data_IF_357566662049
#
_entry.id   IF_357566662049
#
_cell.length_a   1.000
_cell.length_b   1.000
_cell.length_c   1.000
_cell.angle_alpha   90.00
_cell.angle_beta   90.00
_cell.angle_gamma   90.00
#
_symmetry.space_group_name_H-M   'P 1'
#
loop_
_entity.id
_entity.type
_entity.pdbx_description
1 polymer ?
#
# COMPACT_ATOMS: atom_id res chain seq x y z
N UNK A 1 -37.24 10.67 24.71
CA UNK A 1 -36.47 11.48 23.46
C UNK A 1 -37.24 11.08 21.82
N UNK A 2 -38.17 11.86 21.35
CA UNK A 2 -39.07 11.67 20.43
C UNK A 2 -38.14 11.34 18.85
N UNK A 3 -38.97 11.41 17.97
CA UNK A 3 -38.37 10.61 16.59
C UNK A 3 -37.41 12.28 16.04
N UNK A 4 -36.71 12.47 15.06
CA UNK A 4 -35.57 13.53 14.86
C UNK A 4 -36.65 14.19 14.07
N UNK A 5 -36.76 15.87 13.92
CA UNK A 5 -37.64 16.70 13.26
C UNK A 5 -37.24 16.93 11.85
N UNK A 6 -35.82 16.90 12.03
CA UNK A 6 -35.31 16.87 10.00
C UNK A 6 -34.73 15.96 10.35
N UNK A 7 -34.64 15.32 9.02
CA UNK A 7 -33.87 14.41 8.24
C UNK A 7 -32.45 15.01 8.24
N UNK A 8 -31.57 14.39 7.86
CA UNK A 8 -30.14 14.89 7.68
C UNK A 8 -29.24 13.23 7.78
N UNK A 9 -28.00 13.20 6.79
CA UNK A 9 -27.43 12.23 6.66
C UNK A 9 -26.69 12.30 7.64
N UNK A 10 -25.96 10.66 7.82
CA UNK A 10 -24.92 10.21 9.08
C UNK A 10 -23.57 11.14 8.50
N UNK A 11 -23.34 11.85 9.80
CA UNK A 11 -21.63 12.71 10.08
C UNK A 11 -20.42 11.12 9.93
N UNK A 12 -20.03 11.44 9.08
CA UNK A 12 -19.15 10.27 8.49
C UNK A 12 -19.48 8.85 8.15
N UNK A 13 -18.04 8.45 7.72
CA UNK A 13 -18.40 6.89 7.50
C UNK A 13 -17.73 5.69 8.59
N UNK A 14 -18.98 4.60 8.93
CA UNK A 14 -18.74 3.84 9.75
C UNK A 14 -17.55 2.78 9.07
N UNK A 15 -17.53 2.63 7.96
CA UNK A 15 -16.63 1.62 7.09
C UNK A 15 -15.36 1.88 7.64
N UNK A 16 -14.79 2.76 8.57
CA UNK A 16 -13.55 3.20 8.98
C UNK A 16 -13.29 3.41 10.32
N UNK A 17 -14.26 2.84 11.26
CA UNK A 17 -13.98 2.70 12.45
C UNK A 17 -13.37 0.69 13.04
N UNK A 18 -11.85 1.12 14.08
CA UNK A 18 -12.32 1.92 14.63
C UNK A 18 -10.75 3.30 13.74
N UNK A 19 -11.17 4.70 14.30
CA UNK A 19 -10.38 5.50 13.72
C UNK A 19 -9.20 5.89 14.52
N UNK A 20 -8.11 5.06 14.45
CA UNK A 20 -6.95 5.02 15.27
C UNK A 20 -5.30 5.12 14.03
N UNK A 21 -4.43 5.56 15.48
CA UNK A 21 -3.23 5.51 14.69
C UNK A 21 -2.90 4.18 14.03
N UNK A 22 -2.75 4.16 12.71
CA UNK A 22 -2.13 2.50 11.85
C UNK A 22 -0.97 2.07 12.88
N UNK A 23 -0.35 0.85 13.26
CA UNK A 23 0.54 0.17 13.98
C UNK A 23 1.85 0.64 13.17
N UNK A 24 1.93 0.67 12.32
CA UNK A 24 3.12 0.14 10.95
C UNK A 24 2.71 1.52 10.31
N UNK A 25 4.13 2.32 10.16
CA UNK A 25 4.27 3.49 8.50
C UNK A 25 4.24 3.16 7.54
N UNK A 26 4.15 1.79 6.84
CA UNK A 26 4.26 1.32 5.69
C UNK A 26 2.41 1.14 5.34
N UNK A 27 2.31 1.31 4.38
CA UNK A 27 0.71 0.45 3.93
C UNK A 27 0.73 -0.50 3.52
N UNK A 28 -0.60 -1.32 3.95
CA UNK A 28 -0.67 -2.79 4.08
C UNK A 28 -1.68 -3.12 2.80
N UNK A 29 -0.65 -3.79 2.13
CA UNK A 29 -1.97 -4.26 0.72
C UNK A 29 -2.14 -5.52 1.26
N UNK A 30 -3.76 -5.88 0.77
CA UNK A 30 -4.80 -6.69 1.66
C UNK A 30 -5.06 -7.48 0.41
N UNK A 31 -5.48 -7.22 -0.75
CA UNK A 31 -5.74 -7.70 -2.04
C UNK A 31 -4.78 -7.72 -3.15
N UNK A 32 -4.04 -8.88 -3.92
CA UNK A 32 -3.89 -8.41 -4.92
C UNK A 32 -4.51 -8.82 -6.19
N UNK A 33 -4.63 -8.12 -7.18
CA UNK A 33 -5.47 -7.95 -8.55
C UNK A 33 -4.59 -9.31 -9.16
N UNK A 34 -5.29 -10.16 -10.05
CA UNK A 34 -4.74 -11.18 -10.90
C UNK A 34 -4.44 -10.45 -12.15
N UNK A 35 -3.73 -11.65 -12.90
CA UNK A 35 -3.22 -10.69 -14.08
C UNK A 35 -3.32 -12.30 -14.93
N UNK A 36 -4.00 -11.71 -16.12
CA UNK A 36 -4.52 -12.90 -17.44
C UNK A 36 -3.93 -13.22 -18.14
N UNK A 37 -3.58 -12.08 -18.49
CA UNK A 37 -2.67 -12.05 -19.71
C UNK A 37 -1.15 -11.46 -20.16
N UNK A 38 0.01 -11.58 -20.05
CA UNK A 38 1.30 -11.49 -20.45
C UNK A 38 2.32 -12.55 -19.99
N UNK A 39 3.16 -12.11 -19.70
CA UNK A 39 4.43 -12.91 -18.63
C UNK A 39 4.50 -12.86 -17.07
N UNK A 40 5.05 -13.48 -16.37
CA UNK A 40 5.18 -12.70 -15.17
C UNK A 40 5.58 -11.50 -15.08
N UNK A 41 4.84 -10.94 -14.01
CA UNK A 41 4.94 -9.16 -13.48
C UNK A 41 5.17 -9.45 -12.29
N UNK A 42 5.58 -8.20 -11.36
CA UNK A 42 5.39 -7.71 -10.33
C UNK A 42 4.33 -7.08 -10.01
N UNK A 43 3.12 -7.09 -9.11
CA UNK A 43 2.25 -5.93 -8.96
C UNK A 43 2.16 -4.66 -8.33
N UNK A 44 3.45 -4.45 -7.70
CA UNK A 44 3.79 -3.42 -6.86
C UNK A 44 4.61 -2.62 -6.68
N UNK A 45 4.66 -1.48 -6.33
CA UNK A 45 6.35 -0.69 -6.02
C UNK A 45 6.09 0.26 -5.14
N UNK A 46 7.31 0.59 -4.43
CA UNK A 46 7.32 1.27 -3.48
C UNK A 46 7.86 2.80 -3.77
N UNK A 47 7.16 4.03 -3.63
CA UNK A 47 7.88 4.93 -3.74
C UNK A 47 7.38 6.43 -2.56
N UNK A 48 8.83 7.35 -2.35
CA UNK A 48 8.17 8.44 -1.58
C UNK A 48 7.35 9.29 -1.85
N UNK A 49 6.48 9.73 -1.27
CA UNK A 49 6.07 11.48 -1.75
C UNK A 49 6.79 12.80 -1.52
N UNK A 50 7.66 13.14 -3.07
CA UNK A 50 7.97 14.16 -2.96
C UNK A 50 7.47 15.56 -2.45
N UNK A 51 6.31 15.77 -3.63
CA UNK A 51 5.64 17.23 -3.73
C UNK A 51 4.30 17.00 -4.81
N UNK A 52 3.94 18.05 -4.99
CA UNK A 52 2.96 18.54 -6.02
C UNK A 52 3.51 19.54 -6.51
N UNK A 53 2.89 19.68 -7.60
CA UNK A 53 3.22 20.32 -8.62
C UNK A 53 1.50 20.25 -9.55
N UNK A 54 1.57 21.05 -10.43
CA UNK A 54 0.64 21.19 -11.92
C UNK A 54 1.08 20.82 -12.62
N UNK A 55 0.15 20.15 -13.71
CA UNK A 55 0.52 20.10 -15.33
C UNK A 55 -0.29 20.74 -16.13
N UNK A 56 0.01 21.08 -17.44
CA UNK A 56 -1.40 21.33 -18.40
C UNK A 56 -1.03 20.35 -19.19
N UNK A 57 -2.17 20.02 -19.43
CA UNK A 57 -2.48 18.47 -20.26
C UNK A 57 -3.68 18.94 -21.37
N UNK A 58 -3.76 18.35 -22.33
CA UNK A 58 -4.79 18.58 -23.15
C UNK A 58 -6.45 17.68 -23.31
N UNK A 59 -7.26 18.49 -23.03
CA UNK A 59 -8.38 17.55 -22.70
C UNK A 59 -8.58 16.60 -23.85
N UNK A 60 -8.72 15.25 -23.50
CA UNK A 60 -8.76 13.92 -24.32
C UNK A 60 -10.51 13.35 -24.28
N UNK A 61 -11.15 14.08 -23.65
CA UNK A 61 -12.13 13.13 -23.06
C UNK A 61 -13.67 13.88 -24.02
N UNK A 62 -13.69 13.27 -25.09
CA UNK A 62 -15.05 13.62 -26.01
C UNK A 62 -16.17 14.17 -24.76
N UNK A 63 -16.68 14.93 -25.61
CA UNK A 63 -18.34 15.35 -24.43
C UNK A 63 -18.08 16.45 -22.83
N UNK A 64 -16.44 16.52 -22.86
CA UNK A 64 -16.23 17.43 -21.78
C UNK A 64 -16.36 19.01 -22.64
N UNK A 65 -16.82 19.73 -21.81
CA UNK A 65 -17.01 21.30 -21.71
C UNK A 65 -15.20 21.47 -22.26
N UNK A 66 -14.64 21.16 -21.64
CA UNK A 66 -12.70 21.49 -22.26
C UNK A 66 -12.52 20.51 -23.47
N UNK A 67 -12.64 19.57 -23.65
CA UNK A 67 -12.47 19.48 -24.89
C UNK A 67 -11.45 20.02 -26.14
N UNK A 68 -10.42 19.22 -26.26
CA UNK A 68 -9.23 20.20 -27.07
C UNK A 68 -9.02 21.33 -26.28
N UNK A 69 -9.26 21.71 -25.25
CA UNK A 69 -8.05 23.02 -24.48
C UNK A 69 -7.40 22.67 -24.08
N UNK A 70 -6.60 23.53 -23.26
CA UNK A 70 -5.36 22.71 -22.28
C UNK A 70 -5.68 23.41 -21.08
N UNK A 71 -5.93 22.35 -20.08
CA UNK A 71 -6.55 22.45 -18.65
C UNK A 71 -5.73 22.10 -17.53
N UNK A 72 -5.24 22.82 -16.76
CA UNK A 72 -4.12 22.52 -15.48
C UNK A 72 -4.86 21.57 -14.72
N UNK A 73 -4.09 20.55 -14.32
CA UNK A 73 -4.32 19.21 -13.50
C UNK A 73 -3.62 19.28 -12.16
N UNK A 74 -3.91 19.18 -10.93
CA UNK A 74 -2.63 18.70 -9.93
C UNK A 74 -2.11 17.73 -10.29
N UNK A 75 -1.01 17.40 -9.80
CA UNK A 75 -0.26 15.93 -10.17
C UNK A 75 0.54 16.19 -8.68
N UNK A 76 0.75 15.08 -8.06
CA UNK A 76 2.06 14.37 -7.21
C UNK A 76 3.34 13.78 -7.57
N UNK A 77 4.26 14.18 -7.37
CA UNK A 77 5.90 13.89 -7.49
C UNK A 77 5.90 12.72 -6.65
N UNK A 78 5.88 11.11 -7.05
CA UNK A 78 6.69 10.54 -5.75
C UNK A 78 8.05 10.07 -6.56
N UNK A 79 9.15 10.34 -5.58
CA UNK A 79 10.50 9.81 -5.48
C UNK A 79 10.87 8.14 -5.70
N UNK A 80 10.67 7.66 -6.63
CA UNK A 80 11.27 5.67 -6.83
C UNK A 80 12.24 5.24 -6.80
N UNK A 81 13.50 5.46 -5.68
CA UNK A 81 14.46 4.31 -6.03
C UNK A 81 14.38 3.52 -6.00
N UNK A 82 15.20 2.44 -6.59
CA UNK A 82 14.79 1.24 -7.09
C UNK A 82 15.06 0.47 -5.93
N UNK A 83 14.43 -0.64 -5.60
CA UNK A 83 13.88 -1.67 -5.07
C UNK A 83 14.92 -2.67 -5.28
N UNK A 84 15.19 -3.41 -3.75
CA UNK A 84 16.41 -4.57 -3.47
C UNK A 84 15.62 -6.05 -3.42
N UNK A 85 15.68 -7.17 -4.15
CA UNK A 85 15.04 -8.24 -3.70
C UNK A 85 15.82 -8.53 -3.10
N UNK A 86 15.21 -8.95 -1.70
CA UNK A 86 15.98 -9.09 -0.57
C UNK A 86 15.38 -11.10 -0.74
N UNK A 87 14.25 -11.30 -0.69
CA UNK A 87 14.08 -12.76 -0.97
C UNK A 87 12.52 -13.68 -1.73
N UNK A 88 12.50 -14.43 -2.19
CA UNK A 88 11.49 -14.91 -2.38
C UNK A 88 10.28 -15.78 -1.81
N UNK A 89 9.31 -15.92 -1.24
CA UNK A 89 8.19 -16.48 -0.95
C UNK A 89 7.25 -17.23 -1.76
N UNK A 90 7.33 -18.56 -1.67
CA UNK A 90 6.66 -19.27 -1.99
C UNK A 90 5.03 -19.55 -1.22
N UNK A 91 3.90 -19.36 -0.87
CA UNK A 91 2.78 -19.75 -0.70
C UNK A 91 1.66 -21.29 -0.85
N UNK A 92 1.60 -21.96 -0.13
CA UNK A 92 0.54 -22.89 -0.86
C UNK A 92 -0.57 -22.48 0.48
N UNK A 93 -1.90 -23.01 -0.59
CA UNK A 93 -3.09 -23.05 0.06
C UNK A 93 -3.84 -24.17 0.43
N UNK A 94 -3.60 -23.65 2.22
CA UNK A 94 -4.59 -25.05 3.28
C UNK A 94 -6.36 -24.19 2.81
N UNK A 95 -7.09 -25.08 3.54
CA UNK A 95 -8.65 -25.16 3.39
C UNK A 95 -8.64 -23.48 4.95
N UNK A 96 -7.82 -23.18 5.62
CA UNK A 96 -7.82 -21.94 6.44
C UNK A 96 -7.36 -20.32 5.50
N UNK A 97 -6.52 -20.71 4.37
CA UNK A 97 -5.70 -19.62 3.91
C UNK A 97 -3.99 -20.16 3.31
N UNK A 98 -3.62 -18.67 2.93
CA UNK A 98 -2.32 -19.27 2.28
C UNK A 98 -1.36 -19.03 3.56
N UNK A 99 -0.67 -20.36 3.23
CA UNK A 99 0.41 -20.77 4.43
C UNK A 99 2.15 -20.64 3.54
N UNK A 100 3.53 -20.20 4.62
CA UNK A 100 4.26 -19.57 3.61
C UNK A 100 4.69 -21.52 3.96
N UNK A 101 5.17 -21.73 2.04
CA UNK A 101 5.97 -23.16 1.96
C UNK A 101 7.20 -22.61 2.87
N UNK A 102 7.97 -22.10 2.24
CA UNK A 102 9.55 -21.76 2.26
C UNK A 102 9.94 -20.40 1.81
N UNK A 103 11.09 -19.60 2.45
CA UNK A 103 11.86 -18.32 1.90
C UNK A 103 13.07 -18.82 1.69
N UNK A 104 13.22 -18.47 0.10
CA UNK A 104 14.78 -17.97 0.05
C UNK A 104 15.54 -16.64 -0.33
N UNK A 105 15.92 -16.49 0.64
CA UNK A 105 16.64 -14.94 0.74
C UNK A 105 18.43 -15.18 0.09
N UNK A 106 18.33 -13.66 -0.61
CA UNK A 106 19.75 -13.75 -1.41
C UNK A 106 20.75 -13.67 -0.27
N UNK A 107 22.03 -13.71 -0.77
CA UNK A 107 23.59 -14.31 -0.36
C UNK A 107 23.73 -12.50 -0.04
N UNK A 108 24.34 -12.08 -0.53
CA UNK A 108 24.74 -11.04 -0.50
C UNK A 108 23.29 -9.84 -1.01
N UNK A 109 23.27 -9.34 0.49
CA UNK A 109 22.60 -8.38 0.63
C UNK A 109 22.83 -7.06 1.39
N UNK A 110 22.56 -5.89 0.44
CA UNK A 110 23.23 -4.59 1.02
C UNK A 110 23.24 -4.45 2.84
N UNK A 111 24.23 -3.25 2.62
CA UNK A 111 24.36 -3.36 4.25
C UNK A 111 23.14 -2.72 5.29
N UNK A 112 22.75 -1.78 4.40
CA UNK A 112 21.49 -1.22 5.04
C UNK A 112 19.99 -1.80 5.47
N UNK A 113 19.88 -3.51 4.96
CA UNK A 113 19.27 -4.29 5.43
C UNK A 113 19.47 -4.74 6.98
N UNK A 114 20.96 -4.62 7.41
CA UNK A 114 21.55 -4.73 8.41
C UNK A 114 20.83 -4.02 9.71
N UNK A 115 19.76 -2.72 9.43
CA UNK A 115 19.64 -1.68 9.97
C UNK A 115 17.84 -2.01 10.64
N UNK A 116 17.82 -3.68 9.61
CA UNK A 116 16.53 -3.81 10.13
C UNK A 116 16.43 -4.34 11.17
N UNK A 117 15.61 -4.37 12.26
CA UNK A 117 16.22 -5.16 13.74
C UNK A 117 15.01 -6.16 13.78
N UNK A 118 15.30 -7.70 13.55
CA UNK A 118 14.97 -9.07 14.02
C UNK A 118 14.78 -9.58 12.70
N UNK A 119 15.76 -9.08 11.45
CA UNK A 119 15.86 -9.48 10.53
C UNK A 119 17.23 -10.60 9.81
N UNK A 120 17.31 -11.78 10.53
CA UNK A 120 18.45 -12.85 9.81
C UNK A 120 18.01 -13.71 8.90
N UNK A 121 18.46 -12.83 7.58
CA UNK A 121 18.94 -13.50 6.39
C UNK A 121 19.26 -14.98 6.68
N UNK A 122 18.91 -16.36 6.08
CA UNK A 122 19.24 -17.53 6.18
C UNK A 122 19.58 -17.92 4.75
N UNK A 123 20.54 -17.68 4.65
CA UNK A 123 21.36 -17.94 3.02
C UNK A 123 21.75 -19.30 2.46
N UNK A 124 21.01 -19.89 2.84
CA UNK A 124 20.71 -21.66 1.83
C UNK A 124 19.56 -21.82 0.73
N UNK A 125 20.50 -20.91 -0.60
CA UNK A 125 19.90 -20.54 -1.50
C UNK A 125 19.45 -21.30 -2.11
N UNK A 126 20.80 -22.09 -2.55
CA UNK A 126 20.29 -23.88 -3.48
C UNK A 126 19.45 -24.54 -2.90
N UNK A 127 19.42 -24.80 -1.70
CA UNK A 127 18.65 -26.27 -0.80
C UNK A 127 17.38 -25.61 -0.77
N UNK A 128 16.92 -24.07 -0.86
CA UNK A 128 15.56 -23.60 -0.41
C UNK A 128 15.00 -23.44 -1.68
N UNK A 129 15.94 -23.30 -2.87
CA UNK A 129 15.41 -22.77 -4.16
C UNK A 129 14.69 -24.63 -4.51
N UNK A 130 15.93 -25.57 -4.17
CA UNK A 130 15.61 -27.08 -4.89
C UNK A 130 14.30 -27.32 -4.07
N UNK A 131 13.76 -27.27 -2.70
CA UNK A 131 12.68 -27.25 -2.00
C UNK A 131 11.32 -27.06 -2.56
N UNK A 132 11.28 -25.65 -3.21
CA UNK A 132 10.18 -25.03 -4.05
C UNK A 132 10.06 -25.74 -5.48
N UNK A 133 10.92 -25.74 -5.94
CA UNK A 133 11.01 -26.67 -7.66
C UNK A 133 10.74 -27.90 -7.42
N UNK A 134 10.78 -28.27 -6.28
CA UNK A 134 10.42 -30.02 -6.23
C UNK A 134 9.11 -30.11 -6.01
N UNK A 135 8.99 -28.57 -4.95
CA UNK A 135 7.33 -28.60 -4.76
C UNK A 135 6.27 -27.51 -5.68
N UNK A 136 6.63 -27.56 -6.47
CA UNK A 136 5.91 -26.14 -7.37
C UNK A 136 4.42 -26.57 -7.52
N UNK A 137 3.90 -28.06 -7.98
CA UNK A 137 2.70 -28.07 -8.00
C UNK A 137 1.74 -27.79 -6.84
N UNK A 138 2.16 -27.86 -5.85
CA UNK A 138 1.56 -27.33 -4.36
C UNK A 138 1.42 -25.98 -4.09
N UNK A 139 2.53 -24.96 -5.11
CA UNK A 139 2.55 -23.55 -4.77
C UNK A 139 1.35 -22.64 -5.35
N UNK A 140 0.84 -22.05 -4.69
CA UNK A 140 -0.65 -21.26 -5.00
C UNK A 140 -0.44 -19.83 -5.31
N UNK A 141 0.68 -18.95 -4.77
CA UNK A 141 1.29 -17.76 -5.41
C UNK A 141 2.49 -17.64 -4.49
N UNK A 142 3.73 -16.77 -5.38
CA UNK A 142 4.63 -16.68 -5.36
C UNK A 142 4.65 -14.69 -4.82
N UNK A 143 5.52 -14.32 -4.00
CA UNK A 143 6.04 -13.01 -3.45
C UNK A 143 7.19 -13.02 -2.94
N UNK A 144 7.66 -11.66 -3.21
CA UNK A 144 9.04 -11.38 -3.61
C UNK A 144 8.66 -10.26 -2.25
N UNK A 145 9.99 -10.40 -1.67
CA UNK A 145 10.25 -9.80 -0.26
C UNK A 145 10.85 -8.29 -0.92
N UNK A 146 10.58 -7.34 -1.00
CA UNK A 146 11.50 -6.47 -1.80
C UNK A 146 11.34 -4.94 -0.42
N UNK A 147 13.18 -4.69 -0.30
CA UNK A 147 13.63 -3.59 0.10
C UNK A 147 13.59 -2.11 -0.39
N UNK A 148 13.18 -0.86 -0.07
CA UNK A 148 13.35 0.52 -0.22
C UNK A 148 14.73 0.48 -0.57
N UNK A 149 15.55 1.39 -1.25
CA UNK A 149 16.68 2.26 -1.05
C UNK A 149 16.65 3.92 -0.43
N UNK A 150 16.07 4.04 1.11
CA UNK A 150 16.24 5.40 1.47
C UNK A 150 17.03 6.47 1.39
N UNK A 151 18.31 5.73 1.25
CA UNK A 151 19.67 6.60 0.80
C UNK A 151 19.67 7.31 -0.57
N UNK A 152 19.31 6.80 -1.88
CA UNK A 152 18.57 6.94 -3.19
C UNK A 152 17.46 8.09 -3.25
N UNK A 153 17.05 8.14 -2.17
CA UNK A 153 15.82 9.09 -2.72
C UNK A 153 16.16 10.28 -1.23
N UNK A 154 15.58 11.70 -1.27
CA UNK A 154 15.91 12.90 -0.72
C UNK A 154 15.52 12.77 0.74
N UNK A 155 15.03 11.65 1.20
CA UNK A 155 14.53 11.62 2.69
C UNK A 155 15.53 11.20 3.63
N UNK A 156 15.08 11.74 4.72
CA UNK A 156 16.01 11.99 6.01
C UNK A 156 15.82 10.51 6.38
N UNK A 157 15.85 9.49 6.19
CA UNK A 157 15.74 8.05 6.73
C UNK A 157 17.09 6.95 5.55
N UNK A 158 17.61 6.06 6.98
CA UNK A 158 18.97 5.25 6.62
C UNK A 158 18.14 3.98 6.19
N UNK A 159 17.36 3.70 6.88
CA UNK A 159 16.64 2.15 7.34
C UNK A 159 15.73 1.83 6.28
N UNK A 160 15.87 1.00 5.60
CA UNK A 160 15.17 0.24 4.58
C UNK A 160 13.82 0.28 5.22
N UNK A 161 12.50 -0.27 4.22
CA UNK A 161 10.78 -0.15 5.00
C UNK A 161 11.04 -1.90 3.41
N UNK A 162 10.55 -2.85 4.48
CA UNK A 162 10.59 -4.12 3.38
C UNK A 162 8.62 -4.37 3.64
N UNK A 163 8.43 -4.93 2.16
CA UNK A 163 7.25 -5.29 2.19
C UNK A 163 7.26 -6.68 1.29
N UNK A 164 6.22 -7.15 0.95
CA UNK A 164 6.11 -8.20 0.03
C UNK A 164 5.01 -7.10 -1.17
N UNK A 165 5.77 -7.98 -2.32
CA UNK A 165 5.04 -7.78 -3.64
C UNK A 165 4.70 -8.95 -4.28
N UNK A 166 3.16 -9.14 -4.66
CA UNK A 166 2.81 -10.00 -5.74
C UNK A 166 3.77 -10.11 -7.16
N UNK A 167 4.11 -11.30 -7.47
CA UNK A 167 4.31 -11.63 -8.74
C UNK A 167 3.29 -12.51 -9.33
N UNK A 168 2.60 -11.86 -10.88
CA UNK A 168 1.29 -12.84 -11.33
C UNK A 168 1.64 -12.71 -12.66
N UNK A 169 0.77 -13.75 -13.47
CA UNK A 169 0.77 -13.54 -15.15
C UNK A 169 1.64 -14.74 -15.16
N UNK A 170 1.44 -15.43 -16.42
CA UNK A 170 2.03 -16.00 -17.08
C UNK A 170 2.21 -18.06 -16.10
N UNK A 171 2.66 -18.83 -16.40
CA UNK A 171 2.51 -19.92 -15.57
C UNK A 171 3.23 -20.05 -14.39
N UNK A 172 2.86 -21.35 -13.08
CA UNK A 172 3.66 -21.20 -12.22
C UNK A 172 5.33 -21.29 -12.19
N UNK A 173 5.39 -22.22 -13.32
CA UNK A 173 6.92 -21.83 -13.56
C UNK A 173 7.61 -20.63 -13.81
N UNK A 174 7.06 -20.50 -14.92
CA UNK A 174 7.40 -18.98 -15.65
C UNK A 174 7.70 -18.18 -14.14
N UNK A 175 6.62 -18.03 -13.63
CA UNK A 175 6.53 -17.03 -12.58
C UNK A 175 7.75 -17.41 -11.16
N UNK A 176 8.23 -18.49 -11.15
CA UNK A 176 9.44 -19.26 -10.29
C UNK A 176 10.71 -18.73 -11.04
N UNK A 177 10.96 -19.00 -12.33
CA UNK A 177 12.03 -18.54 -13.40
C UNK A 177 12.08 -17.19 -13.38
N UNK A 178 10.87 -16.41 -13.31
CA UNK A 178 11.07 -14.92 -13.14
C UNK A 178 11.68 -14.67 -11.95
N UNK A 179 11.26 -14.68 -10.65
CA UNK A 179 11.85 -14.54 -9.32
C UNK A 179 12.81 -15.02 -9.22
N UNK A 180 13.29 -16.16 -9.76
CA UNK A 180 14.90 -16.66 -9.08
C UNK A 180 15.72 -15.92 -10.11
N UNK A 181 15.45 -15.46 -11.30
CA UNK A 181 15.97 -14.40 -12.35
C UNK A 181 16.65 -12.92 -11.50
N UNK A 182 15.15 -12.69 -10.32
CA UNK A 182 15.27 -11.24 -9.78
C UNK A 182 15.84 -10.84 -8.55
N UNK A 183 16.10 -12.39 -7.82
CA UNK A 183 16.52 -12.83 -6.74
C UNK A 183 18.05 -11.75 -6.62
N UNK A 184 18.14 -11.28 -5.30
CA UNK A 184 19.36 -10.01 -5.16
C UNK A 184 19.92 -9.01 -6.23
N UNK A 185 18.80 -8.59 -7.08
CA UNK A 185 18.54 -7.48 -8.05
C UNK A 185 18.12 -6.74 -7.66
N UNK A 186 18.35 -5.63 -8.29
CA UNK A 186 17.23 -4.27 -7.89
C UNK A 186 16.33 -4.01 -9.01
N UNK A 187 14.90 -3.69 -9.38
CA UNK A 187 14.17 -3.54 -9.44
C UNK A 187 13.78 -2.02 -10.02
N UNK A 188 13.86 -1.31 -11.10
CA UNK A 188 13.08 0.06 -11.25
C UNK A 188 11.21 -0.15 -11.12
N UNK A 189 10.81 1.87 -10.82
CA UNK A 189 9.65 1.81 -11.17
C UNK A 189 9.22 1.62 -12.90
N UNK A 190 10.09 1.78 -13.63
CA UNK A 190 9.52 1.51 -14.90
C UNK A 190 9.68 -0.02 -14.83
N UNK A 191 9.84 -0.96 -14.60
CA UNK A 191 10.39 -2.31 -14.90
C UNK A 191 8.52 -3.25 -14.44
N UNK A 192 8.32 -2.29 -13.45
CA UNK A 192 6.81 -2.61 -12.78
C UNK A 192 5.28 -1.70 -13.29
N UNK A 193 5.61 -0.43 -13.64
CA UNK A 193 4.53 0.67 -13.99
C UNK A 193 4.79 1.25 -15.57
N UNK A 194 3.75 1.31 -15.86
CA UNK A 194 4.09 1.61 -17.35
C UNK A 194 3.28 3.29 -17.42
N UNK A 195 3.33 4.13 -18.58
CA UNK A 195 2.61 5.45 -18.55
C UNK A 195 1.40 5.11 -19.18
N UNK A 196 0.58 5.63 -18.63
CA UNK A 196 -0.83 5.78 -18.74
C UNK A 196 -1.55 4.96 -17.89
N UNK A 197 -1.19 3.93 -17.18
CA UNK A 197 -1.59 2.97 -16.53
C UNK A 197 -2.36 3.13 -15.24
N UNK A 198 -3.85 2.60 -14.89
CA UNK A 198 -4.28 3.03 -13.49
C UNK A 198 -3.88 2.37 -12.50
N UNK A 199 -3.25 3.05 -11.47
CA UNK A 199 -2.48 2.49 -10.38
C UNK A 199 -3.47 2.79 -8.74
N UNK A 200 -3.60 2.07 -8.27
CA UNK A 200 -4.28 2.29 -6.65
C UNK A 200 -3.13 2.78 -5.51
N UNK A 201 -3.48 3.93 -4.51
CA UNK A 201 -2.20 4.21 -3.96
C UNK A 201 -2.14 3.91 -2.60
N UNK A 202 -1.65 3.07 -2.24
CA UNK A 202 -2.07 2.91 -0.89
C UNK A 202 -0.62 3.37 0.40
N UNK A 203 -1.20 4.31 0.88
CA UNK A 203 -0.37 4.97 1.67
C UNK A 203 -1.26 5.41 3.11
N UNK A 204 -0.03 5.64 4.41
CA UNK A 204 -0.77 6.27 5.83
C UNK A 204 -1.12 7.86 5.44
N UNK A 205 -2.10 8.05 5.80
CA UNK A 205 -2.43 9.73 5.84
C UNK A 205 -2.14 10.65 6.96
N UNK A 206 -1.72 11.92 6.92
CA UNK A 206 -0.77 12.69 7.58
C UNK A 206 -1.95 12.81 9.17
N UNK A 207 -0.99 12.26 10.05
CA UNK A 207 -1.19 12.35 11.69
C UNK A 207 -1.69 14.02 12.08
N UNK A 208 -2.90 14.03 12.80
CA UNK A 208 -3.11 15.49 13.53
C UNK A 208 -3.48 15.44 14.74
N UNK A 209 -3.05 14.70 15.13
CA UNK A 209 -2.83 14.59 17.14
C UNK A 209 -4.37 14.10 17.35
N UNK A 210 -4.69 14.47 18.91
CA UNK A 210 -5.69 14.33 19.63
C UNK A 210 -7.04 15.12 18.41
N UNK A 211 -7.91 15.60 17.99
CA UNK A 211 -8.87 15.97 17.37
C UNK A 211 -10.60 15.71 18.35
N UNK A 212 -10.96 16.55 17.95
CA UNK A 212 -12.17 16.80 18.85
C UNK A 212 -13.35 16.60 17.76
N UNK A 213 -14.89 16.33 18.11
CA UNK A 213 -15.61 15.79 17.43
C UNK A 213 -15.87 16.68 16.06
N UNK A 214 -15.72 17.88 16.23
CA UNK A 214 -16.11 18.91 15.27
C UNK A 214 -14.76 18.52 14.21
N UNK A 215 -14.12 18.50 14.41
CA UNK A 215 -12.64 18.53 13.17
C UNK A 215 -12.99 16.50 12.92
N UNK A 216 -13.36 15.78 13.87
CA UNK A 216 -12.83 14.80 13.47
C UNK A 216 -14.12 13.87 12.68
N UNK A 217 -15.25 14.03 13.02
CA UNK A 217 -16.57 13.95 12.47
C UNK A 217 -17.40 14.61 11.75
N UNK A 218 -16.89 16.11 11.32
CA UNK A 218 -17.51 17.27 10.59
C UNK A 218 -18.96 17.25 11.27
N UNK A 219 -19.26 17.57 12.62
CA UNK A 219 -19.85 18.04 13.38
C UNK A 219 -20.50 19.40 13.53
N UNK A 220 -21.79 19.63 13.43
CA UNK A 220 -21.86 21.08 13.48
C UNK A 220 -21.38 21.88 14.95
N UNK A 221 -20.68 22.58 14.97
CA UNK A 221 -20.09 23.50 15.89
C UNK A 221 -21.81 23.85 16.71
N UNK A 222 -22.15 23.98 17.91
CA UNK A 222 -23.10 24.63 18.65
C UNK A 222 -23.31 25.95 18.42
N UNK A 223 -24.76 26.78 19.19
CA UNK A 223 -24.93 28.14 19.28
C UNK A 223 -24.04 28.67 20.23
N UNK A 224 -23.86 30.00 19.69
CA UNK A 224 -22.56 30.78 20.32
C UNK A 224 -22.57 31.27 21.79
N UNK A 225 -24.12 31.08 22.48
CA UNK A 225 -24.44 30.86 23.96
C UNK A 225 -24.31 29.93 24.61
N UNK A 226 -23.90 28.81 23.84
CA UNK A 226 -24.14 27.40 24.47
C UNK A 226 -22.83 27.69 25.61
N UNK A 227 -23.19 27.24 26.77
CA UNK A 227 -22.47 26.94 28.33
C UNK A 227 -21.39 25.61 28.16
N UNK A 228 -20.41 25.73 29.02
CA UNK A 228 -19.29 24.67 29.00
C UNK A 228 -18.96 24.28 27.71
N UNK A 229 -19.43 24.22 26.07
CA UNK A 229 -19.01 23.02 25.19
C UNK A 229 -19.54 23.40 24.11
N UNK A 230 -18.80 24.12 23.08
CA UNK A 230 -19.05 24.88 21.86
C UNK A 230 -19.21 24.13 20.63
N UNK A 231 -17.53 23.62 21.20
CA UNK A 231 -17.15 22.41 19.94
C UNK A 231 -17.44 21.07 20.35
N UNK A 232 -18.67 20.87 20.64
CA UNK A 232 -19.13 19.15 20.64
C UNK A 232 -20.18 18.71 20.26
N UNK A 233 -20.72 17.55 20.57
CA UNK A 233 -22.02 17.48 20.39
C UNK A 233 -23.42 17.79 21.58
N UNK A 234 -23.87 17.73 21.16
CA UNK A 234 -25.03 18.02 22.55
C UNK A 234 -25.85 16.25 23.19
N UNK A 235 -25.86 15.85 22.13
CA UNK A 235 -26.28 14.76 22.98
C UNK A 235 -25.76 13.44 22.31
N UNK A 236 -25.30 12.78 23.11
CA UNK A 236 -24.44 11.43 22.68
C UNK A 236 -25.84 10.20 22.33
N UNK A 237 -26.85 10.07 22.96
CA UNK A 237 -27.95 8.97 22.74
C UNK A 237 -28.77 8.99 23.38
N UNK A 238 -29.91 8.80 23.63
CA UNK A 238 -31.24 8.69 24.29
C UNK A 238 -30.83 7.72 25.58
N UNK A 239 -31.68 7.85 26.61
CA UNK A 239 -31.98 7.26 28.18
C UNK A 239 -31.46 5.46 27.72
N UNK A 240 -32.47 5.18 27.22
CA UNK A 240 -31.97 3.54 26.93
C UNK A 240 -31.55 3.93 25.15
N UNK A 241 -30.93 2.25 24.80
CA UNK A 241 -29.81 1.78 25.81
C UNK A 241 -29.00 2.57 26.73
N UNK A 242 -29.08 2.28 27.77
CA UNK A 242 -28.21 2.61 28.97
C UNK A 242 -26.27 2.20 29.20
#
# INVERSE_FOLDING_TARGET
>A
MGHRKKHAPKRGSLAYLPRGRASRPIGRIRFWPSVEEGGPTLLGFAGYKAGMTHIFMVEDRVGSPNYGREVAYPATVIDAPPMVVCAIRAYTRDPYGLKTLTEVWAENLPEDIKRIPGLKPNPNVEEDLKKIEENLDKVAEFRVIAATQPRLAGVPKKKPDVMEIKVDGGTVREQFEYVKNLLGKTISASDVLKEGQYVDVVAITKGKGFQGPVKRWGVRILQHKARKTKRGVATLGPWHPA
#
